data_IF_648717189239
#
_entry.id   IF_648717189239
#
_cell.length_a   1.000
_cell.length_b   1.000
_cell.length_c   1.000
_cell.angle_alpha   90.00
_cell.angle_beta   90.00
_cell.angle_gamma   90.00
#
_symmetry.space_group_name_H-M   'P 1'
#
loop_
_entity.id
_entity.type
_entity.pdbx_description
1 polymer ?
#
# COMPACT_ATOMS: atom_id res chain seq x y z
N UNK A 1 -47.33 35.38 -29.44
CA UNK A 1 -47.52 34.33 -28.35
C UNK A 1 -47.45 32.84 -29.06
N UNK A 2 -46.63 32.37 -28.23
CA UNK A 2 -45.70 32.49 -27.03
C UNK A 2 -44.50 31.73 -27.24
N UNK A 3 -43.09 32.20 -26.80
CA UNK A 3 -41.99 31.52 -26.52
C UNK A 3 -41.77 30.58 -25.74
N UNK A 4 -40.89 29.25 -25.94
CA UNK A 4 -41.83 27.92 -24.73
C UNK A 4 -40.17 28.55 -24.02
N UNK A 5 -39.99 28.93 -23.10
CA UNK A 5 -38.63 28.90 -22.36
C UNK A 5 -38.18 27.48 -21.88
N UNK A 6 -37.43 26.59 -22.68
CA UNK A 6 -36.98 25.30 -22.50
C UNK A 6 -35.55 25.66 -21.41
N UNK A 7 -36.19 25.39 -19.82
CA UNK A 7 -35.10 25.57 -18.85
C UNK A 7 -34.26 24.46 -19.09
N UNK A 8 -33.30 24.36 -19.63
CA UNK A 8 -31.75 23.31 -19.39
C UNK A 8 -31.39 23.27 -18.51
N UNK A 9 -31.93 22.52 -17.30
CA UNK A 9 -31.35 21.27 -16.51
C UNK A 9 -29.99 20.52 -16.58
N UNK A 10 -29.28 20.77 -16.94
CA UNK A 10 -27.97 20.23 -17.56
C UNK A 10 -26.89 19.54 -15.93
N UNK A 11 -27.59 18.13 -15.64
CA UNK A 11 -26.57 17.56 -15.08
C UNK A 11 -25.33 16.87 -14.96
N UNK A 12 -24.17 18.20 -15.29
CA UNK A 12 -22.89 17.71 -15.17
C UNK A 12 -22.83 16.96 -14.88
N UNK A 13 -21.75 15.75 -14.84
CA UNK A 13 -21.24 14.66 -14.65
C UNK A 13 -19.86 15.06 -14.19
N UNK A 14 -19.23 15.47 -13.19
CA UNK A 14 -18.05 15.82 -12.89
C UNK A 14 -17.39 15.24 -11.99
N UNK A 15 -16.71 13.93 -12.60
CA UNK A 15 -15.85 12.96 -11.70
C UNK A 15 -15.00 13.48 -10.83
N UNK A 16 -15.06 12.70 -9.45
CA UNK A 16 -14.68 13.20 -8.55
C UNK A 16 -12.94 13.30 -8.26
N UNK A 17 -12.36 14.31 -8.20
CA UNK A 17 -10.91 14.70 -8.51
C UNK A 17 -10.34 13.99 -7.02
N UNK A 18 -11.47 13.65 -5.91
CA UNK A 18 -11.16 13.49 -4.33
C UNK A 18 -10.75 11.53 -4.48
N UNK A 19 -9.51 11.58 -3.48
CA UNK A 19 -8.90 9.70 -2.88
C UNK A 19 -10.37 9.29 -2.78
N UNK A 20 -10.38 7.89 -2.66
CA UNK A 20 -11.06 7.07 -2.71
C UNK A 20 -11.36 6.78 -0.92
N UNK A 21 -12.57 6.76 -0.47
CA UNK A 21 -12.68 7.19 0.87
C UNK A 21 -12.94 4.89 1.39
N UNK A 22 -12.61 4.78 2.50
CA UNK A 22 -12.89 3.26 2.95
C UNK A 22 -13.49 2.72 2.95
N UNK A 23 -14.87 3.21 2.39
CA UNK A 23 -16.38 2.31 2.20
C UNK A 23 -15.42 1.48 1.24
N UNK A 24 -14.78 2.09 0.13
CA UNK A 24 -14.48 1.28 -0.92
C UNK A 24 -13.52 0.40 -0.97
N UNK A 25 -14.41 -0.64 0.24
CA UNK A 25 -13.37 -2.10 -0.08
C UNK A 25 -13.14 -2.88 -1.50
N UNK A 26 -12.02 -3.33 -1.61
CA UNK A 26 -11.55 -4.10 -3.12
C UNK A 26 -12.98 -5.03 -3.50
N UNK A 27 -13.27 -5.04 -4.62
CA UNK A 27 -14.19 -6.32 -5.12
C UNK A 27 -14.19 -7.80 -4.43
N UNK A 28 -13.47 -8.40 -3.41
CA UNK A 28 -13.18 -9.55 -3.27
C UNK A 28 -13.93 -9.49 -1.51
N UNK A 29 -15.11 -8.62 -1.58
CA UNK A 29 -15.88 -8.03 -0.28
C UNK A 29 -16.81 -7.18 -0.64
N UNK A 30 -18.07 -7.68 -0.63
CA UNK A 30 -19.14 -6.57 -0.87
C UNK A 30 -19.38 -6.45 -2.62
N UNK A 31 -20.75 -6.19 -2.41
CA UNK A 31 -21.32 -5.88 -3.35
C UNK A 31 -21.48 -4.50 -4.52
N UNK A 32 -20.79 -3.92 -4.72
CA UNK A 32 -20.89 -2.29 -5.20
C UNK A 32 -21.73 -2.17 -6.30
N UNK A 33 -22.53 -1.12 -5.73
CA UNK A 33 -23.32 -0.32 -6.57
C UNK A 33 -22.73 0.51 -7.14
N UNK A 34 -23.01 0.33 -8.83
CA UNK A 34 -23.24 2.24 -9.28
C UNK A 34 -23.26 2.15 -10.81
N UNK A 35 -23.06 2.51 -12.00
CA UNK A 35 -22.88 3.31 -13.06
C UNK A 35 -22.68 2.38 -14.65
N UNK A 36 -24.46 2.58 -15.10
CA UNK A 36 -24.26 2.15 -16.35
C UNK A 36 -23.72 2.82 -17.52
N UNK A 37 -22.60 1.89 -18.40
CA UNK A 37 -22.93 2.68 -19.81
C UNK A 37 -24.12 2.39 -20.49
N UNK A 38 -24.29 3.51 -21.31
CA UNK A 38 -25.53 3.29 -22.19
C UNK A 38 -25.32 2.45 -23.40
N UNK A 39 -26.86 2.51 -24.24
CA UNK A 39 -26.99 1.88 -25.18
C UNK A 39 -27.42 0.29 -25.46
N UNK A 40 -28.35 0.03 -24.26
CA UNK A 40 -29.84 -0.79 -24.49
C UNK A 40 -30.47 -0.17 -23.56
N UNK A 41 -31.42 0.82 -24.28
CA UNK A 41 -32.24 1.46 -23.33
C UNK A 41 -34.11 0.33 -23.75
N UNK A 42 -34.57 -0.07 -22.58
CA UNK A 42 -35.69 -0.37 -22.29
C UNK A 42 -36.87 1.25 -22.31
N UNK A 43 -37.52 0.72 -21.54
CA UNK A 43 -38.43 2.38 -22.04
C UNK A 43 -38.32 3.32 -20.61
N UNK A 44 -37.57 2.75 -19.82
CA UNK A 44 -37.30 4.04 -18.84
C UNK A 44 -35.45 4.32 -19.32
N UNK A 45 -34.78 4.46 -20.74
CA UNK A 45 -33.92 4.59 -20.63
C UNK A 45 -32.60 4.02 -20.21
N UNK A 46 -32.56 3.25 -19.22
CA UNK A 46 -31.62 2.34 -18.65
C UNK A 46 -31.02 1.38 -19.70
N UNK A 47 -30.09 1.17 -19.48
CA UNK A 47 -29.44 0.45 -20.23
C UNK A 47 -29.40 -1.53 -19.64
N UNK A 48 -29.81 -2.19 -20.39
CA UNK A 48 -29.77 -3.61 -20.14
C UNK A 48 -28.48 -4.49 -20.37
N UNK A 49 -27.82 -4.98 -19.55
CA UNK A 49 -26.50 -5.96 -19.92
C UNK A 49 -26.39 -7.49 -20.76
N UNK A 50 -27.74 -7.89 -20.02
CA UNK A 50 -28.09 -9.22 -20.38
C UNK A 50 -29.30 -9.54 -20.17
N UNK A 51 -30.15 -10.09 -21.24
CA UNK A 51 -31.43 -10.92 -21.10
C UNK A 51 -31.76 -12.05 -21.04
N UNK A 52 -31.95 -12.67 -20.31
CA UNK A 52 -32.51 -14.09 -20.34
C UNK A 52 -33.80 -14.60 -20.70
N UNK A 53 -34.09 -15.59 -21.12
CA UNK A 53 -35.79 -15.88 -21.16
C UNK A 53 -35.71 -17.62 -20.62
N UNK A 54 -36.97 -17.67 -19.46
CA UNK A 54 -36.85 -19.01 -19.21
C UNK A 54 -38.02 -19.79 -20.13
N UNK A 55 -38.32 -21.37 -19.88
CA UNK A 55 -38.82 -21.80 -20.34
C UNK A 55 -40.61 -21.16 -20.27
N UNK A 56 -40.93 -20.48 -19.16
CA UNK A 56 -42.57 -20.32 -18.99
C UNK A 56 -42.03 -18.86 -19.32
N UNK A 57 -41.60 -18.64 -20.54
CA UNK A 57 -41.48 -17.39 -21.37
C UNK A 57 -40.65 -15.98 -20.41
N UNK A 58 -41.06 -16.13 -18.71
CA UNK A 58 -40.78 -14.92 -18.39
C UNK A 58 -39.25 -14.43 -18.71
N UNK A 59 -38.99 -13.27 -18.72
CA UNK A 59 -37.67 -12.13 -19.07
C UNK A 59 -37.12 -11.83 -17.53
N UNK A 60 -35.58 -12.78 -17.60
CA UNK A 60 -34.97 -11.97 -16.93
C UNK A 60 -33.62 -10.72 -17.36
N UNK A 61 -33.72 -9.31 -16.99
CA UNK A 61 -33.14 -8.61 -16.93
C UNK A 61 -31.89 -7.86 -16.64
N UNK A 62 -30.72 -8.09 -16.98
CA UNK A 62 -29.67 -7.41 -15.83
C UNK A 62 -29.13 -6.55 -15.67
N UNK A 63 -29.38 -5.28 -14.98
CA UNK A 63 -28.67 -4.18 -15.17
C UNK A 63 -26.97 -3.80 -14.30
N UNK A 64 -26.43 -5.04 -14.18
CA UNK A 64 -25.37 -4.80 -14.08
C UNK A 64 -24.51 -6.03 -15.02
N UNK A 65 -23.12 -5.59 -15.36
CA UNK A 65 -22.22 -6.49 -16.02
C UNK A 65 -22.10 -7.93 -15.56
N UNK A 66 -22.63 -9.23 -16.49
CA UNK A 66 -21.98 -10.57 -15.99
C UNK A 66 -20.74 -10.97 -16.45
N UNK A 67 -19.99 -9.88 -17.09
CA UNK A 67 -18.82 -10.63 -17.47
C UNK A 67 -17.65 -9.84 -15.99
N UNK A 68 -16.75 -10.95 -16.35
CA UNK A 68 -15.68 -11.20 -15.06
C UNK A 68 -14.89 -10.12 -15.33
N UNK A 69 -14.52 -9.30 -13.69
CA UNK A 69 -13.81 -8.23 -14.01
C UNK A 69 -12.62 -8.01 -14.66
N UNK A 70 -12.01 -7.00 -15.48
CA UNK A 70 -11.07 -7.36 -16.55
C UNK A 70 -9.64 -7.25 -15.02
N UNK A 71 -8.68 -8.30 -15.56
CA UNK A 71 -7.70 -8.86 -14.90
C UNK A 71 -6.37 -7.58 -14.95
N UNK A 72 -6.05 -6.70 -14.19
CA UNK A 72 -4.85 -5.40 -14.45
C UNK A 72 -3.55 -6.44 -14.07
N UNK A 73 -3.00 -6.83 -15.06
CA UNK A 73 -1.67 -7.72 -14.68
C UNK A 73 -0.46 -6.58 -14.05
N UNK A 74 0.21 -7.08 -13.73
CA UNK A 74 1.68 -6.32 -13.44
C UNK A 74 2.11 -6.02 -14.18
N UNK A 75 2.20 -6.11 -15.51
CA UNK A 75 2.59 -5.44 -17.07
C UNK A 75 1.51 -4.21 -17.08
N UNK A 76 0.44 -3.83 -16.73
CA UNK A 76 -0.45 -2.51 -16.82
C UNK A 76 -0.56 -1.61 -15.82
N UNK A 77 0.55 -2.39 -14.96
CA UNK A 77 0.49 -0.99 -14.25
C UNK A 77 2.36 -0.69 -14.20
N UNK A 78 2.12 0.69 -13.62
CA UNK A 78 3.40 1.88 -14.10
C UNK A 78 4.69 1.19 -13.04
N UNK A 79 5.76 1.33 -13.66
CA UNK A 79 6.94 0.94 -12.58
C UNK A 79 7.28 0.94 -10.95
N UNK A 80 7.16 -0.31 -10.11
CA UNK A 80 7.02 -0.28 -8.72
C UNK A 80 8.61 0.92 -8.45
N UNK A 81 7.60 1.67 -7.46
CA UNK A 81 9.12 2.81 -6.79
C UNK A 81 9.84 2.21 -5.87
N UNK A 82 10.26 0.95 -5.64
CA UNK A 82 10.70 -0.07 -5.03
C UNK A 82 10.64 -1.47 -5.54
N UNK A 83 11.71 -1.77 -6.47
CA UNK A 83 11.55 -3.13 -7.33
C UNK A 83 11.83 -4.81 -6.25
N UNK A 84 11.52 -5.30 -6.41
CA UNK A 84 11.58 -6.46 -5.93
C UNK A 84 13.03 -7.26 -5.66
N UNK A 85 13.40 -6.85 -4.71
CA UNK A 85 14.87 -7.70 -4.19
C UNK A 85 14.50 -9.61 -4.23
N UNK A 86 15.33 -10.00 -5.07
CA UNK A 86 15.77 -11.47 -4.82
C UNK A 86 15.87 -11.66 -3.44
N UNK A 87 15.53 -12.98 -3.11
CA UNK A 87 16.02 -13.12 -1.71
C UNK A 87 17.93 -13.27 -1.89
N UNK A 88 17.81 -12.83 -0.28
CA UNK A 88 19.84 -12.86 0.20
C UNK A 88 19.56 -14.59 0.80
N UNK A 89 21.52 -14.70 0.69
CA UNK A 89 21.65 -16.31 1.06
C UNK A 89 21.60 -16.41 3.00
N UNK A 90 20.95 -17.64 2.90
CA UNK A 90 20.57 -18.33 4.05
C UNK A 90 22.13 -18.56 4.48
N UNK A 91 22.25 -18.38 6.34
CA UNK A 91 23.66 -18.57 6.70
C UNK A 91 23.90 -19.71 7.01
N UNK A 92 24.95 -20.57 6.90
CA UNK A 92 25.28 -21.85 8.06
C UNK A 92 25.29 -21.63 9.79
N UNK A 93 25.44 -22.52 10.23
CA UNK A 93 25.18 -22.49 11.70
C UNK A 93 26.88 -22.16 11.92
N UNK A 94 27.83 -22.45 11.13
CA UNK A 94 29.24 -22.17 11.50
C UNK A 94 29.30 -20.77 11.40
N UNK A 95 28.24 -19.83 10.43
CA UNK A 95 28.94 -18.37 10.13
C UNK A 95 28.04 -17.46 10.71
N UNK A 96 27.09 -18.48 11.60
CA UNK A 96 25.85 -17.67 12.90
C UNK A 96 26.74 -17.22 14.00
N UNK A 97 27.60 -18.71 14.26
CA UNK A 97 28.46 -19.39 15.63
C UNK A 97 29.20 -17.50 15.40
N UNK A 98 30.05 -17.31 14.05
CA UNK A 98 31.06 -16.36 13.92
C UNK A 98 30.71 -14.99 13.69
N UNK A 99 29.53 -14.97 13.44
CA UNK A 99 29.11 -13.77 13.42
C UNK A 99 28.57 -13.05 14.85
N UNK A 100 27.99 -13.79 15.52
CA UNK A 100 27.98 -13.77 17.61
C UNK A 100 29.23 -13.30 17.85
N UNK A 101 30.32 -14.08 17.32
CA UNK A 101 31.75 -14.07 18.49
C UNK A 101 32.26 -12.60 17.62
N UNK A 102 32.75 -12.18 16.73
CA UNK A 102 32.75 -11.27 15.87
C UNK A 102 32.03 -9.61 16.88
N UNK A 103 30.60 -9.56 16.89
CA UNK A 103 29.92 -8.93 17.56
C UNK A 103 29.61 -8.88 18.98
N UNK A 104 29.98 -9.74 19.86
CA UNK A 104 30.35 -9.95 20.98
C UNK A 104 31.78 -9.54 21.87
N UNK A 105 32.77 -9.13 20.77
CA UNK A 105 34.10 -9.00 20.68
C UNK A 105 34.30 -7.22 20.22
N UNK A 106 33.80 -6.92 19.18
CA UNK A 106 33.96 -5.87 19.17
C UNK A 106 32.73 -4.94 17.99
N UNK A 107 31.53 -4.67 18.94
CA UNK A 107 29.98 -4.41 18.63
C UNK A 107 30.37 -2.93 17.65
N UNK A 108 31.34 -2.26 17.87
CA UNK A 108 31.75 -1.07 17.45
C UNK A 108 31.92 -0.90 15.57
N UNK A 109 33.69 -1.92 15.55
CA UNK A 109 34.01 -2.17 14.62
C UNK A 109 32.79 -3.17 13.45
N UNK A 110 32.40 -4.07 14.10
CA UNK A 110 31.54 -5.39 13.63
C UNK A 110 30.18 -4.85 13.57
N UNK A 111 29.79 -3.76 13.22
CA UNK A 111 28.85 -3.13 12.68
C UNK A 111 27.74 -3.87 11.89
N UNK A 112 26.20 -4.02 11.96
CA UNK A 112 25.12 -5.23 10.72
C UNK A 112 25.61 -4.93 9.68
N UNK A 113 26.33 -3.34 8.98
CA UNK A 113 26.25 -3.13 7.60
C UNK A 113 27.95 -3.90 6.96
N UNK A 114 29.00 -3.91 8.13
CA UNK A 114 30.18 -4.66 7.65
C UNK A 114 30.09 -6.66 7.45
N UNK A 115 29.35 -6.77 8.75
CA UNK A 115 29.02 -8.21 8.74
C UNK A 115 27.97 -8.58 7.48
N UNK A 116 26.78 -7.84 6.74
CA UNK A 116 26.21 -7.85 5.84
C UNK A 116 27.03 -8.13 4.51
N UNK A 117 28.46 -7.00 4.83
CA UNK A 117 29.32 -6.98 3.40
C UNK A 117 29.75 -8.51 3.50
N UNK A 118 30.14 -9.30 4.59
CA UNK A 118 31.18 -10.50 4.71
C UNK A 118 30.88 -11.65 4.43
N UNK A 119 29.35 -11.89 5.03
CA UNK A 119 28.89 -12.72 4.82
C UNK A 119 27.61 -12.78 3.40
N UNK A 120 27.50 -11.65 2.51
CA UNK A 120 26.65 -11.72 1.89
C UNK A 120 24.97 -11.91 2.08
N UNK A 121 24.46 -11.06 3.65
CA UNK A 121 23.25 -11.59 4.02
C UNK A 121 22.66 -9.63 3.92
N UNK A 122 21.37 -9.87 4.22
CA UNK A 122 20.39 -8.91 4.88
C UNK A 122 21.17 -8.34 6.07
N UNK A 123 21.47 -6.65 6.20
CA UNK A 123 21.85 -6.32 7.28
C UNK A 123 20.19 -6.49 8.72
N UNK A 124 19.24 -6.56 8.21
CA UNK A 124 18.32 -6.69 8.97
C UNK A 124 18.29 -8.27 9.73
N UNK A 125 18.60 -9.21 9.03
CA UNK A 125 18.95 -11.32 9.17
C UNK A 125 20.08 -11.02 10.51
N UNK A 126 21.08 -10.53 10.11
CA UNK A 126 22.26 -10.36 11.45
C UNK A 126 21.36 -9.57 12.52
N UNK A 127 20.75 -8.74 12.38
CA UNK A 127 20.07 -7.73 13.53
C UNK A 127 19.16 -8.74 14.23
N UNK A 128 18.88 -10.11 13.78
CA UNK A 128 18.19 -10.97 14.30
C UNK A 128 18.54 -12.06 14.88
N UNK A 129 19.44 -12.31 13.82
CA UNK A 129 20.55 -13.82 14.85
C UNK A 129 22.12 -13.45 15.98
N UNK A 130 22.41 -11.84 15.47
CA UNK A 130 23.29 -11.32 16.61
C UNK A 130 22.49 -10.04 17.01
N UNK A 131 22.05 -9.77 18.27
CA UNK A 131 22.03 -8.71 19.13
C UNK A 131 23.26 -7.84 19.12
N UNK A 132 23.06 -6.74 19.62
CA UNK A 132 24.24 -5.61 20.58
C UNK A 132 24.30 -6.03 21.82
N UNK A 133 25.76 -6.43 22.32
CA UNK A 133 25.85 -5.97 24.03
C UNK A 133 25.38 -5.41 24.65
N UNK A 134 24.40 -4.83 25.34
CA UNK A 134 23.69 -4.27 26.45
C UNK A 134 24.74 -3.03 26.47
N UNK A 135 25.86 -2.92 27.08
CA UNK A 135 26.66 -2.04 27.02
C UNK A 135 26.36 -0.83 26.16
N UNK A 136 26.75 -1.36 24.70
CA UNK A 136 26.97 -0.49 22.95
C UNK A 136 25.55 -0.26 22.80
N UNK A 137 24.26 -0.48 23.44
CA UNK A 137 22.77 -0.15 23.14
C UNK A 137 22.84 0.92 24.13
N UNK A 138 23.11 1.20 25.26
CA UNK A 138 22.80 2.55 26.00
C UNK A 138 23.66 3.21 25.99
N UNK A 139 24.96 3.41 25.41
CA UNK A 139 25.99 4.06 24.67
C UNK A 139 25.27 4.85 23.51
N UNK A 140 24.71 3.86 22.92
CA UNK A 140 23.81 4.77 21.94
C UNK A 140 22.27 5.42 22.16
N UNK A 141 21.69 4.96 23.12
CA UNK A 141 20.54 5.71 23.56
C UNK A 141 21.07 7.06 24.15
N UNK A 142 21.97 7.03 24.85
CA UNK A 142 22.62 8.19 25.52
C UNK A 142 23.39 9.22 24.46
N UNK A 143 23.93 8.58 23.34
CA UNK A 143 24.15 9.61 22.04
C UNK A 143 23.20 9.86 21.53
N UNK A 144 21.92 9.43 21.23
CA UNK A 144 21.00 9.79 20.29
C UNK A 144 20.19 10.85 21.57
N UNK A 145 20.23 10.42 22.88
CA UNK A 145 19.41 11.79 23.73
C UNK A 145 19.98 12.65 23.87
N UNK A 146 21.66 12.96 23.58
CA UNK A 146 22.78 14.14 23.66
C UNK A 146 22.54 14.76 22.20
N UNK A 147 21.87 13.92 20.98
CA UNK A 147 21.89 14.07 19.98
C UNK A 147 20.55 14.98 19.62
N UNK A 148 19.32 14.48 20.61
CA UNK A 148 18.00 15.23 21.20
C UNK A 148 17.84 16.42 21.85
N UNK A 149 19.00 16.49 22.44
CA UNK A 149 18.71 17.89 23.41
C UNK A 149 19.51 18.69 22.92
N UNK A 150 20.66 18.94 21.89
CA UNK A 150 21.54 19.38 21.09
C UNK A 150 20.43 19.86 19.73
N UNK A 151 19.22 19.09 19.42
CA UNK A 151 17.84 19.84 18.57
C UNK A 151 17.41 20.92 18.84
N UNK A 152 17.68 21.89 18.40
CA UNK A 152 16.64 23.18 18.20
C UNK A 152 14.73 23.20 18.35
N UNK A 153 14.01 23.88 18.68
CA UNK A 153 13.06 23.10 19.24
C UNK A 153 11.85 23.03 17.68
N UNK A 154 12.12 24.02 17.04
CA UNK A 154 11.75 23.72 15.45
C UNK A 154 11.86 22.36 14.85
N UNK A 155 13.13 22.15 14.95
CA UNK A 155 12.98 20.36 14.32
C UNK A 155 12.85 19.81 15.68
N UNK A 156 12.91 19.28 17.04
CA UNK A 156 12.43 18.37 17.38
C UNK A 156 10.53 18.45 17.18
N UNK A 157 9.89 19.74 17.07
CA UNK A 157 8.66 19.74 16.83
C UNK A 157 8.13 19.21 15.85
N UNK A 158 9.09 19.41 14.55
CA UNK A 158 9.13 18.85 13.13
C UNK A 158 9.29 17.51 12.99
N UNK A 159 10.57 16.51 13.76
CA UNK A 159 10.28 15.42 13.99
C UNK A 159 9.48 14.85 14.64
N UNK A 160 8.56 15.27 15.79
CA UNK A 160 7.35 14.74 16.34
C UNK A 160 6.21 14.48 15.50
N UNK A 161 6.07 15.55 15.05
CA UNK A 161 5.06 16.06 13.94
C UNK A 161 4.70 14.74 12.56
N UNK A 162 6.21 14.64 12.54
CA UNK A 162 6.71 13.10 11.62
C UNK A 162 6.04 12.08 12.25
N UNK A 163 6.42 11.75 13.52
CA UNK A 163 6.04 10.49 14.17
C UNK A 163 4.29 10.66 14.28
N UNK A 164 3.74 11.39 14.85
CA UNK A 164 2.26 11.61 14.53
C UNK A 164 1.68 11.28 13.39
N UNK A 165 2.24 11.83 12.27
CA UNK A 165 1.43 11.03 11.29
C UNK A 165 2.36 10.12 10.28
N UNK A 166 2.95 9.37 11.17
CA UNK A 166 3.52 8.05 10.61
C UNK A 166 2.62 7.17 11.91
N UNK A 167 1.60 7.51 12.49
CA UNK A 167 1.00 6.53 13.23
C UNK A 167 -0.85 6.86 12.97
N UNK A 168 -0.69 8.06 11.90
CA UNK A 168 -2.14 8.36 11.39
C UNK A 168 -2.09 7.82 9.80
N UNK A 169 -1.43 7.22 9.66
CA UNK A 169 -1.28 6.90 8.32
C UNK A 169 -1.20 5.21 8.38
#
# INVERSE_FOLDING_TARGET
MNSVLRSFSSNIFAPASLPRCLTNTPLRRMFSFSSLPRNNSGEFGTRIFFTHKFEDNSVLESRIDLSPPKTISVADLPPPIHPTSSPSKMLSESEKIEILQLRNQDPVHWTRNRLAKKFGCSPLYIGIIAKCPEWRIRQIQLENEQKWLRMGYKKRMIKINRIKRRFSW
#
